data_IF_610642869800
#
_entry.id   IF_610642869800
#
_cell.length_a   1.000
_cell.length_b   1.000
_cell.length_c   1.000
_cell.angle_alpha   90.00
_cell.angle_beta   90.00
_cell.angle_gamma   90.00
#
_symmetry.space_group_name_H-M   'P 1'
#
loop_
_entity.id
_entity.type
_entity.pdbx_description
1 polymer ?
#
# COMPACT_ATOMS: atom_id res chain seq x y z
N UNK A 1 1.76 11.97 5.96
CA UNK A 1 2.28 11.72 4.51
C UNK A 1 2.77 10.45 4.32
N UNK A 2 4.78 10.43 5.10
CA UNK A 2 5.20 9.45 5.36
C UNK A 2 4.74 8.56 6.20
N UNK A 3 3.87 8.54 7.49
CA UNK A 3 3.46 7.58 8.05
C UNK A 3 2.61 6.03 7.59
N UNK A 4 1.98 7.06 6.50
CA UNK A 4 1.22 5.83 5.25
C UNK A 4 2.19 4.71 4.48
N UNK A 5 2.99 5.42 3.85
CA UNK A 5 4.21 5.14 2.85
C UNK A 5 5.09 4.19 3.80
N UNK A 6 5.50 4.27 4.93
CA UNK A 6 5.85 3.75 5.63
C UNK A 6 5.37 2.37 6.53
N UNK A 7 3.85 2.63 6.61
CA UNK A 7 3.34 1.74 7.36
C UNK A 7 2.87 0.43 6.01
N UNK A 8 2.80 0.87 5.00
CA UNK A 8 2.46 -0.06 3.70
C UNK A 8 3.57 -0.65 3.14
N UNK A 9 5.01 -0.39 3.70
CA UNK A 9 6.48 -0.83 3.45
C UNK A 9 7.31 -1.60 4.35
N UNK A 10 6.20 -1.56 6.16
CA UNK A 10 6.16 -1.95 7.22
C UNK A 10 4.94 -3.81 6.98
N UNK A 11 3.94 -3.49 6.06
CA UNK A 11 3.62 -4.70 6.23
C UNK A 11 3.66 -5.01 4.60
N UNK A 12 4.26 -4.56 3.72
CA UNK A 12 5.07 -5.47 2.76
C UNK A 12 5.95 -6.13 3.22
N UNK A 13 6.96 -5.98 3.72
CA UNK A 13 8.03 -6.88 4.72
C UNK A 13 7.65 -8.38 4.89
N UNK A 14 6.63 -8.52 5.75
CA UNK A 14 6.13 -9.80 6.67
C UNK A 14 4.95 -10.24 5.77
N UNK A 15 4.86 -9.39 4.64
CA UNK A 15 3.89 -10.22 3.91
C UNK A 15 4.85 -10.93 2.86
N UNK A 16 5.83 -10.61 2.37
CA UNK A 16 7.13 -11.13 1.53
C UNK A 16 7.52 -12.28 1.96
N UNK A 17 7.97 -12.29 3.47
CA UNK A 17 8.08 -13.49 4.55
C UNK A 17 6.96 -14.74 3.93
N UNK A 18 5.64 -14.56 4.17
CA UNK A 18 4.64 -15.60 4.55
C UNK A 18 4.58 -15.92 2.90
N UNK A 19 5.10 -14.90 1.68
CA UNK A 19 5.26 -15.62 0.56
C UNK A 19 6.08 -16.58 0.04
N UNK A 20 7.38 -16.03 0.64
CA UNK A 20 8.37 -17.19 0.74
C UNK A 20 8.31 -18.30 1.24
N UNK A 21 7.43 -18.40 2.46
CA UNK A 21 6.94 -19.40 3.41
C UNK A 21 6.37 -20.53 2.38
N UNK A 22 4.73 -20.19 2.06
CA UNK A 22 4.05 -20.55 1.49
C UNK A 22 4.83 -20.77 -0.46
N UNK A 23 5.73 -20.81 -0.93
CA UNK A 23 6.13 -21.07 -1.97
C UNK A 23 6.72 -21.92 -1.93
N UNK A 24 7.47 -22.47 -0.77
CA UNK A 24 7.99 -23.87 -0.93
C UNK A 24 6.72 -24.92 -0.59
N UNK A 25 5.66 -24.61 -0.10
CA UNK A 25 4.54 -25.92 -0.27
C UNK A 25 4.04 -25.92 -1.58
N UNK A 26 3.14 -27.54 -1.33
CA UNK A 26 2.69 -27.15 -3.13
C UNK A 26 1.25 -28.12 -2.63
N UNK A 27 1.21 -27.80 -1.15
CA UNK A 27 -0.46 -28.37 -0.96
C UNK A 27 -1.62 -26.89 -0.83
N UNK A 28 -2.98 -27.75 -1.04
CA UNK A 28 -3.83 -26.36 -1.13
C UNK A 28 -3.79 -25.63 -0.09
N UNK A 29 -3.21 -25.64 0.79
CA UNK A 29 -3.26 -24.63 2.30
C UNK A 29 -2.07 -23.65 1.72
N UNK A 30 -0.90 -24.25 0.96
CA UNK A 30 0.45 -23.14 0.31
C UNK A 30 -0.41 -22.36 -0.83
N UNK A 31 -1.08 -22.83 -1.58
CA UNK A 31 -1.95 -22.26 -2.40
C UNK A 31 -3.00 -20.80 -1.99
N UNK A 32 -3.92 -21.90 -1.25
CA UNK A 32 -4.57 -20.20 -0.36
C UNK A 32 -4.06 -19.15 -0.03
N UNK A 33 -2.60 -19.52 0.66
CA UNK A 33 -1.96 -18.49 1.83
C UNK A 33 -1.45 -17.67 -0.01
N UNK A 34 -1.14 -18.10 -0.76
CA UNK A 34 0.14 -17.63 -1.43
C UNK A 34 -1.49 -16.19 -2.69
N UNK A 35 -2.72 -16.72 -2.42
CA UNK A 35 -4.02 -16.09 -3.04
C UNK A 35 -4.65 -14.63 -2.31
N UNK A 36 -4.16 -15.33 -0.80
CA UNK A 36 -4.61 -14.23 -0.05
C UNK A 36 -3.34 -13.18 0.26
N UNK A 37 -1.69 -13.63 -0.22
CA UNK A 37 -1.21 -12.71 0.19
C UNK A 37 -1.10 -11.81 -1.43
N UNK A 38 -1.81 -12.26 -2.36
CA UNK A 38 -2.23 -11.13 -3.33
C UNK A 38 -3.28 -10.49 -3.25
N UNK A 39 -4.33 -10.68 -2.19
CA UNK A 39 -5.47 -9.46 -1.97
C UNK A 39 -4.61 -9.04 -1.57
N UNK A 40 -4.08 -9.09 -0.09
CA UNK A 40 -3.44 -8.00 0.68
C UNK A 40 -2.58 -7.15 -0.23
N UNK A 41 -1.98 -7.34 -1.18
CA UNK A 41 -0.78 -6.20 -1.83
C UNK A 41 -1.35 -5.51 -2.67
N UNK A 42 -2.50 -6.25 -3.11
CA UNK A 42 -3.71 -5.14 -4.33
C UNK A 42 -4.43 -4.31 -3.44
N UNK A 43 -4.55 -4.54 -1.67
CA UNK A 43 -5.14 -3.51 -1.03
C UNK A 43 -3.70 -2.20 -1.06
N UNK A 44 -2.56 -2.78 -0.33
CA UNK A 44 -1.79 -1.81 -0.44
C UNK A 44 -0.94 -1.14 -1.93
N UNK A 45 -1.47 -1.38 -3.13
CA UNK A 45 -1.00 -0.62 -3.80
C UNK A 45 -2.41 0.06 -4.07
N UNK A 46 -3.38 -0.01 -3.71
CA UNK A 46 -4.56 0.73 -3.93
C UNK A 46 -4.47 2.07 -2.52
N UNK A 47 -3.49 1.86 -1.68
CA UNK A 47 -3.52 2.42 -0.57
C UNK A 47 -2.38 3.64 -0.99
N UNK A 48 -1.03 3.05 -1.50
CA UNK A 48 -0.05 4.11 -2.12
C UNK A 48 -0.64 4.42 -3.36
N UNK A 49 -1.53 4.26 -4.42
CA UNK A 49 -2.10 4.91 -5.33
C UNK A 49 -2.98 6.06 -4.64
N UNK A 50 -4.05 5.63 -4.23
CA UNK A 50 -4.96 6.84 -3.44
C UNK A 50 -4.34 7.61 -2.88
N UNK A 51 -3.45 7.98 -2.64
CA UNK A 51 -2.65 8.44 -1.41
C UNK A 51 -2.16 9.37 -2.20
N UNK A 52 -1.37 8.82 -3.46
CA UNK A 52 -0.22 10.08 -4.67
C UNK A 52 -1.26 11.00 -5.33
N UNK A 53 -2.81 10.21 -5.54
CA UNK A 53 -3.50 11.29 -6.20
C UNK A 53 -3.71 12.35 -5.47
N UNK A 54 -4.07 11.78 -3.68
CA UNK A 54 -4.74 13.05 -3.16
C UNK A 54 -3.50 13.77 -3.12
N UNK A 55 -1.99 13.63 -3.00
CA UNK A 55 -1.52 14.45 -2.79
C UNK A 55 -1.23 15.23 -4.01
N UNK A 56 -1.35 14.77 -5.43
CA UNK A 56 -1.87 15.82 -6.47
C UNK A 56 -2.35 16.78 -6.23
N UNK A 57 -3.60 16.50 -6.21
CA UNK A 57 -4.98 17.31 -6.15
C UNK A 57 -4.55 18.61 -4.80
N UNK A 58 -4.37 18.11 -3.70
CA UNK A 58 -3.60 18.74 -2.86
C UNK A 58 -2.74 20.40 -3.32
N UNK A 59 -2.20 19.56 -3.65
CA UNK A 59 -0.63 20.47 -4.56
C UNK A 59 -1.18 21.57 -5.14
N UNK A 60 -1.95 21.34 -6.32
CA UNK A 60 -2.65 22.04 -6.97
C UNK A 60 -3.81 22.94 -6.65
N UNK A 61 -4.88 22.31 -6.16
CA UNK A 61 -5.76 23.27 -4.83
C UNK A 61 -4.33 24.29 -4.35
N UNK A 62 -3.56 24.37 -3.93
CA UNK A 62 -2.71 25.15 -2.75
C UNK A 62 -2.08 25.93 -4.13
N UNK A 63 -1.60 25.46 -5.16
CA UNK A 63 -0.72 26.31 -5.68
C UNK A 63 -1.56 27.18 -6.91
N UNK A 64 -3.15 27.20 -7.03
CA UNK A 64 -3.57 27.51 -8.16
C UNK A 64 -5.01 28.52 -6.85
N UNK A 65 -5.32 27.77 -5.96
CA UNK A 65 -6.25 28.92 -5.63
C UNK A 65 -5.99 29.32 -4.02
N UNK A 66 -4.81 29.34 -3.59
CA UNK A 66 -3.99 29.64 -2.17
C UNK A 66 -4.38 29.41 -0.98
N UNK A 67 -5.81 28.11 -0.83
CA UNK A 67 -6.57 27.27 0.01
C UNK A 67 -5.42 26.92 0.98
N UNK A 68 -4.81 27.39 1.88
CA UNK A 68 -3.92 27.10 2.99
C UNK A 68 -3.46 27.87 3.71
N UNK A 69 -3.70 29.64 3.47
CA UNK A 69 -3.22 30.87 4.51
C UNK A 69 -3.98 30.66 5.33
N UNK A 70 -4.13 30.29 6.72
CA UNK A 70 -4.79 30.04 7.88
C UNK A 70 -3.99 29.41 9.05
N UNK A 71 -3.45 29.83 9.57
CA UNK A 71 -2.47 29.70 10.86
C UNK A 71 -2.07 28.23 11.81
#
# INVERSE_FOLDING_TARGET
MQQFATLNDQIRNPLSVIVMLAGFGSDENSQKILERARDIDSILDRLDTGWQESEKVRKFLKKHYGIGGGE
#
